data_IF_511395438740
#
_entry.id   IF_511395438740
#
_cell.length_a   1.000
_cell.length_b   1.000
_cell.length_c   1.000
_cell.angle_alpha   90.00
_cell.angle_beta   90.00
_cell.angle_gamma   90.00
#
_symmetry.space_group_name_H-M   'P 1'
#
loop_
_entity.id
_entity.type
_entity.pdbx_description
1 polymer ?
#
# COMPACT_ATOMS: atom_id res chain seq x y z
N UNK A 1 -46.94 8.96 14.02
CA UNK A 1 -45.94 8.59 14.87
C UNK A 1 -45.77 8.05 13.55
N UNK A 2 -44.50 8.43 12.73
CA UNK A 2 -43.81 7.57 11.33
C UNK A 2 -42.26 7.16 12.10
N UNK A 3 -42.87 5.96 11.87
CA UNK A 3 -41.46 5.11 12.65
C UNK A 3 -40.49 4.96 10.98
N UNK A 4 -39.70 5.51 10.83
CA UNK A 4 -38.66 5.57 9.69
C UNK A 4 -38.00 3.85 9.74
N UNK A 5 -38.69 3.19 9.22
CA UNK A 5 -37.64 1.79 9.20
C UNK A 5 -36.40 2.28 8.06
N UNK A 6 -35.56 2.50 9.03
CA UNK A 6 -33.65 2.74 8.60
C UNK A 6 -33.53 1.43 8.16
N UNK A 7 -33.45 1.58 6.47
CA UNK A 7 -32.89 0.15 5.55
C UNK A 7 -31.74 -0.27 5.75
N UNK A 8 -31.62 -1.44 6.92
CA UNK A 8 -30.68 -2.02 6.89
C UNK A 8 -29.60 -2.29 5.84
N UNK A 9 -29.45 -1.69 4.67
CA UNK A 9 -28.65 -2.33 3.43
C UNK A 9 -27.83 -1.29 3.06
N UNK A 10 -27.59 -0.21 3.71
CA UNK A 10 -26.84 1.00 3.38
C UNK A 10 -25.50 1.18 4.01
N UNK A 11 -24.64 1.07 3.22
CA UNK A 11 -23.07 1.12 3.51
C UNK A 11 -22.60 2.98 3.87
N UNK A 12 -21.21 2.89 4.97
CA UNK A 12 -20.88 4.10 5.28
C UNK A 12 -20.61 4.59 3.97
N UNK A 13 -20.11 5.70 4.07
CA UNK A 13 -19.00 6.76 2.93
C UNK A 13 -17.92 7.01 3.52
N UNK A 14 -16.87 6.01 2.81
CA UNK A 14 -15.50 5.81 3.22
C UNK A 14 -14.59 6.00 2.78
N UNK A 15 -13.85 7.20 3.26
CA UNK A 15 -12.47 8.00 2.37
C UNK A 15 -11.49 7.54 3.03
N UNK A 16 -10.91 6.77 2.30
CA UNK A 16 -9.38 6.39 2.19
C UNK A 16 -8.54 7.15 1.61
N UNK A 17 -7.55 7.19 2.92
CA UNK A 17 -6.24 8.02 2.37
C UNK A 17 -5.11 7.19 2.62
N UNK A 18 -3.61 6.96 2.43
CA UNK A 18 -2.55 6.50 2.12
C UNK A 18 -2.41 5.06 1.20
N UNK A 19 -1.91 4.07 2.17
CA UNK A 19 -1.43 3.21 1.70
C UNK A 19 -2.38 1.86 1.16
N UNK A 20 -2.15 0.75 0.82
CA UNK A 20 -3.05 -0.21 0.15
C UNK A 20 -3.62 -1.22 1.79
N UNK A 21 -2.29 -0.91 2.71
CA UNK A 21 -3.18 -1.43 4.16
C UNK A 21 -4.36 -0.52 4.71
N UNK A 22 -4.45 0.63 4.36
CA UNK A 22 -5.61 1.88 4.63
C UNK A 22 -6.65 1.35 3.48
N UNK A 23 -6.32 0.80 2.37
CA UNK A 23 -7.61 0.44 1.78
C UNK A 23 -8.37 -1.53 2.08
N UNK A 24 -7.07 -2.04 2.51
CA UNK A 24 -7.58 -3.05 2.69
C UNK A 24 -8.43 -2.88 4.67
N UNK A 25 -8.22 -2.06 5.51
CA UNK A 25 -8.92 -1.51 6.44
C UNK A 25 -9.95 -1.15 6.38
N UNK A 26 -9.93 0.02 5.31
CA UNK A 26 -11.30 0.40 5.08
C UNK A 26 -12.50 -0.57 4.98
N UNK A 27 -12.08 -1.96 3.93
CA UNK A 27 -12.89 -2.48 3.62
C UNK A 27 -13.73 -3.31 5.04
N UNK A 28 -12.76 -3.18 6.20
CA UNK A 28 -13.07 -4.20 7.60
C UNK A 28 -13.71 -2.95 8.04
N UNK A 29 -13.38 -2.23 7.76
CA UNK A 29 -14.81 -0.88 8.69
C UNK A 29 -15.84 -1.02 8.08
N UNK A 30 -15.95 -0.76 6.27
CA UNK A 30 -17.03 -0.89 5.91
C UNK A 30 -17.92 -1.88 6.06
N UNK A 31 -17.45 -3.36 6.64
CA UNK A 31 -18.34 -4.54 6.68
C UNK A 31 -18.76 -4.39 8.45
N UNK A 32 -18.17 -3.97 9.10
CA UNK A 32 -18.40 -4.24 10.66
C UNK A 32 -19.47 -2.62 10.74
N UNK A 33 -19.10 -1.42 10.07
CA UNK A 33 -20.14 -0.15 10.61
C UNK A 33 -21.50 -1.06 9.33
N UNK A 34 -21.37 -1.36 8.23
CA UNK A 34 -22.52 -1.76 7.53
C UNK A 34 -23.48 -2.64 8.32
N UNK A 35 -22.44 -3.79 9.19
CA UNK A 35 -23.23 -4.67 9.68
C UNK A 35 -24.21 -4.41 11.13
N UNK A 36 -23.35 -3.23 11.80
CA UNK A 36 -24.19 -2.88 13.07
C UNK A 36 -24.49 -1.16 12.71
N UNK A 37 -25.03 -1.39 11.36
CA UNK A 37 -26.45 -0.38 10.69
C UNK A 37 -25.45 1.32 11.05
N UNK A 38 -24.60 1.31 10.98
CA UNK A 38 -23.83 2.96 11.24
C UNK A 38 -23.47 3.61 9.11
N UNK A 39 -24.66 3.57 8.60
CA UNK A 39 -24.91 3.43 7.28
C UNK A 39 -24.57 5.35 7.20
N UNK A 40 -24.86 6.04 7.90
CA UNK A 40 -24.96 7.51 8.24
C UNK A 40 -23.62 7.88 8.44
N UNK A 41 -22.87 7.38 9.02
CA UNK A 41 -21.20 7.40 9.47
C UNK A 41 -20.54 8.14 7.83
N UNK A 42 -19.97 9.16 8.03
CA UNK A 42 -18.89 9.36 6.86
C UNK A 42 -17.65 9.14 8.12
N UNK A 43 -16.44 8.64 7.15
CA UNK A 43 -15.69 7.62 7.70
C UNK A 43 -14.13 7.84 6.95
N UNK A 44 -13.33 8.70 7.90
CA UNK A 44 -12.35 9.10 7.13
C UNK A 44 -10.77 8.10 7.80
N UNK A 45 -10.68 7.51 7.11
CA UNK A 45 -9.53 6.35 6.77
C UNK A 45 -8.11 7.24 6.97
N UNK A 46 -6.98 7.35 7.66
CA UNK A 46 -6.41 8.64 7.63
C UNK A 46 -4.87 8.08 7.74
N UNK A 47 -4.11 8.95 6.67
CA UNK A 47 -2.33 8.84 6.75
C UNK A 47 -1.63 9.76 7.55
N UNK A 48 -0.79 9.29 8.02
CA UNK A 48 0.60 10.29 8.52
C UNK A 48 1.72 10.26 7.93
N UNK A 49 2.25 9.65 6.58
CA UNK A 49 3.08 9.63 6.33
C UNK A 49 3.76 11.11 5.72
N UNK A 50 2.85 11.53 5.20
CA UNK A 50 3.39 13.22 5.13
C UNK A 50 2.62 14.40 5.44
N UNK A 51 2.76 15.34 5.51
CA UNK A 51 1.95 16.59 5.76
C UNK A 51 0.97 17.00 5.08
N UNK A 52 0.81 16.50 3.38
CA UNK A 52 0.11 16.83 2.49
C UNK A 52 -0.89 15.74 2.42
N UNK A 53 -0.93 14.62 2.98
CA UNK A 53 -1.91 13.25 3.22
C UNK A 53 -2.60 14.22 4.21
N UNK A 54 -2.22 14.52 5.39
CA UNK A 54 -3.22 15.16 6.44
C UNK A 54 -3.82 16.35 6.53
N UNK A 55 -2.91 17.47 5.07
CA UNK A 55 -3.91 18.58 4.80
C UNK A 55 -4.81 18.12 3.92
N UNK A 56 -4.70 16.68 3.09
CA UNK A 56 -6.37 16.79 2.15
C UNK A 56 -6.89 16.10 2.69
N UNK A 57 -6.53 15.12 4.14
CA UNK A 57 -8.03 15.06 4.83
C UNK A 57 -8.38 15.82 5.40
N UNK A 58 -7.87 16.94 6.03
CA UNK A 58 -8.55 18.10 6.44
C UNK A 58 -9.60 18.65 5.43
N UNK A 59 -8.84 19.00 4.16
CA UNK A 59 -9.96 19.54 3.25
C UNK A 59 -10.96 18.64 3.18
N UNK A 60 -11.06 17.25 2.61
CA UNK A 60 -11.79 16.62 2.97
C UNK A 60 -13.10 16.39 3.53
N UNK A 61 -12.45 16.39 5.18
CA UNK A 61 -13.35 16.65 6.41
C UNK A 61 -14.21 17.59 6.00
N UNK A 62 -13.84 18.85 5.95
CA UNK A 62 -14.42 20.02 5.45
C UNK A 62 -15.39 20.40 4.50
N UNK A 63 -15.09 19.25 3.67
CA UNK A 63 -15.72 19.95 2.20
C UNK A 63 -16.74 18.85 2.21
N UNK A 64 -16.66 17.45 3.48
CA UNK A 64 -17.89 16.50 3.31
C UNK A 64 -19.00 17.10 4.43
N UNK A 65 -18.51 17.97 5.45
CA UNK A 65 -19.39 18.77 6.22
C UNK A 65 -20.19 19.51 5.50
N UNK A 66 -19.52 20.78 4.65
CA UNK A 66 -20.41 21.77 3.97
C UNK A 66 -21.21 20.89 3.08
N UNK A 67 -21.01 19.61 2.48
CA UNK A 67 -22.20 19.38 1.47
C UNK A 67 -23.47 17.95 2.34
N UNK A 68 -22.86 17.74 3.63
CA UNK A 68 -23.62 17.19 4.57
C UNK A 68 -23.92 18.07 5.87
N UNK A 69 -24.54 18.76 6.24
CA UNK A 69 -23.97 19.56 7.04
C UNK A 69 -25.06 18.34 8.45
N UNK A 70 -25.74 18.14 8.56
CA UNK A 70 -25.99 16.37 9.35
C UNK A 70 -25.30 15.32 9.63
N UNK A 71 -24.56 14.64 8.84
CA UNK A 71 -23.69 14.24 8.66
C UNK A 71 -22.56 13.79 9.93
N UNK A 72 -22.80 12.68 10.53
CA UNK A 72 -21.63 12.26 11.13
C UNK A 72 -20.64 12.16 11.18
N UNK A 73 -19.26 12.89 11.16
CA UNK A 73 -17.82 12.28 10.92
C UNK A 73 -17.32 11.68 11.87
N UNK A 74 -16.71 9.79 11.46
CA UNK A 74 -15.59 9.69 12.10
C UNK A 74 -14.27 9.88 11.87
N UNK A 75 -12.98 10.04 12.35
CA UNK A 75 -11.90 10.32 11.62
C UNK A 75 -11.08 8.84 12.44
N UNK A 76 -10.30 8.49 11.86
CA UNK A 76 -9.44 6.92 12.31
C UNK A 76 -7.79 6.89 11.66
N UNK A 77 -7.41 6.06 11.40
CA UNK A 77 -5.76 5.76 10.85
C UNK A 77 -4.71 6.44 11.09
N UNK A 78 -3.97 6.09 10.50
CA UNK A 78 -2.32 6.69 11.53
C UNK A 78 -2.38 8.19 11.98
N UNK A 79 -2.95 9.03 11.12
CA UNK A 79 -3.09 10.73 11.98
C UNK A 79 -3.48 10.47 13.00
N UNK A 80 -5.28 9.72 13.19
CA UNK A 80 -5.91 9.50 13.77
C UNK A 80 -5.29 8.99 15.54
N UNK A 81 -4.50 8.03 15.28
CA UNK A 81 -3.73 7.04 16.08
C UNK A 81 -2.73 8.26 16.74
N UNK A 82 -1.41 9.16 15.79
CA UNK A 82 -0.55 9.63 16.28
C UNK A 82 -1.44 10.66 17.51
N UNK A 83 -2.13 11.53 17.13
CA UNK A 83 -2.44 12.62 17.68
C UNK A 83 -4.22 13.05 17.20
N UNK A 84 -4.65 12.13 18.30
CA UNK A 84 -6.19 11.89 18.14
C UNK A 84 -7.73 13.36 18.77
N UNK A 85 -6.42 14.31 19.55
CA UNK A 85 -6.46 15.46 20.14
C UNK A 85 -7.02 16.60 18.99
N UNK A 86 -5.47 16.46 17.73
CA UNK A 86 -5.71 17.23 16.62
C UNK A 86 -7.03 17.33 16.02
N UNK A 87 -7.47 16.20 15.74
CA UNK A 87 -8.70 15.62 14.60
C UNK A 87 -9.65 15.75 15.74
N UNK A 88 -9.61 15.65 16.77
CA UNK A 88 -11.09 15.95 17.59
C UNK A 88 -11.31 17.46 17.70
N UNK A 89 -10.34 18.38 17.66
CA UNK A 89 -10.15 20.09 17.65
C UNK A 89 -11.06 20.70 16.62
N UNK A 90 -11.17 19.81 15.51
CA UNK A 90 -11.74 20.35 14.27
C UNK A 90 -13.51 19.88 14.58
N UNK A 91 -14.36 21.13 14.42
CA UNK A 91 -15.50 21.09 14.50
C UNK A 91 -16.59 20.41 13.80
N UNK A 92 -15.38 20.01 12.79
CA UNK A 92 -16.77 19.16 11.69
C UNK A 92 -16.63 17.29 11.96
N UNK A 93 -15.17 17.30 13.17
CA UNK A 93 -15.37 15.57 13.80
C UNK A 93 -15.86 15.34 15.17
N UNK A 94 -17.22 14.68 15.07
CA UNK A 94 -17.67 14.11 16.03
C UNK A 94 -17.29 12.86 16.70
N UNK A 95 -16.48 12.21 15.95
CA UNK A 95 -15.59 10.80 16.32
C UNK A 95 -13.92 10.63 16.61
N UNK A 96 -13.03 10.17 17.22
CA UNK A 96 -12.10 10.05 16.78
C UNK A 96 -11.24 8.21 17.22
N UNK A 97 -11.58 7.60 16.37
CA UNK A 97 -10.93 6.32 17.07
C UNK A 97 -9.39 5.58 16.47
N UNK A 98 -9.14 4.73 17.27
CA UNK A 98 -7.65 4.56 17.03
C UNK A 98 -7.54 3.22 15.76
N UNK A 99 -5.99 2.74 15.57
CA UNK A 99 -5.53 2.10 14.64
C UNK A 99 -5.96 0.24 15.24
N UNK A 100 -6.54 0.13 16.28
CA UNK A 100 -6.82 -1.31 16.89
C UNK A 100 -8.22 -1.38 16.93
N UNK A 101 -8.75 -0.47 17.49
CA UNK A 101 -10.38 -0.52 17.74
C UNK A 101 -11.05 -0.64 16.31
N UNK A 102 -10.50 0.31 15.57
CA UNK A 102 -11.36 0.66 13.93
C UNK A 102 -11.42 -0.91 13.36
N UNK A 103 -10.28 -2.05 13.90
CA UNK A 103 -10.81 -3.02 13.53
C UNK A 103 -11.51 -4.03 14.33
N UNK A 104 -11.98 -3.78 15.11
CA UNK A 104 -12.71 -4.44 16.32
C UNK A 104 -14.00 -4.37 16.17
N UNK A 105 -14.54 -5.67 15.89
CA UNK A 105 -16.44 -5.82 15.81
C UNK A 105 -17.18 -4.46 17.08
N UNK A 106 -16.47 -5.48 18.35
CA UNK A 106 -17.07 -4.76 19.43
C UNK A 106 -17.46 -3.44 19.30
N UNK A 107 -16.28 -2.65 18.89
CA UNK A 107 -16.32 -1.04 18.97
C UNK A 107 -17.13 -0.70 18.27
N UNK A 108 -17.86 -1.16 16.82
CA UNK A 108 -18.86 -0.99 16.17
C UNK A 108 -20.24 -1.34 16.00
N UNK A 109 -20.30 -2.64 17.04
CA UNK A 109 -21.15 -3.07 17.88
C UNK A 109 -21.80 -2.04 19.46
N UNK A 110 -20.69 -1.38 19.72
CA UNK A 110 -21.10 -0.25 21.37
C UNK A 110 -21.35 1.05 20.45
N UNK A 111 -20.12 1.47 19.40
CA UNK A 111 -20.45 2.69 18.99
C UNK A 111 -21.95 3.52 19.17
N UNK A 112 -22.63 4.06 19.75
CA UNK A 112 -23.59 4.98 20.16
C UNK A 112 -23.56 6.37 19.86
N UNK A 113 -23.73 6.69 18.19
CA UNK A 113 -23.48 7.74 17.83
C UNK A 113 -25.01 9.10 17.89
N UNK A 114 -25.38 8.85 18.99
CA UNK A 114 -26.45 9.81 19.95
C UNK A 114 -25.34 9.92 21.52
N UNK A 115 -25.26 8.91 21.58
CA UNK A 115 -24.27 9.37 23.00
C UNK A 115 -23.07 10.04 22.83
N UNK A 116 -22.60 11.55 23.15
CA UNK A 116 -21.43 11.86 22.49
C UNK A 116 -20.40 11.97 23.79
N UNK A 117 -20.49 11.48 24.84
CA UNK A 117 -19.46 11.54 26.15
C UNK A 117 -18.28 11.25 25.60
N UNK A 118 -17.98 9.92 24.89
CA UNK A 118 -16.53 9.73 24.53
C UNK A 118 -16.55 9.69 23.06
N UNK A 119 -15.64 11.29 22.88
CA UNK A 119 -15.58 11.57 21.33
C UNK A 119 -14.21 10.61 20.83
N UNK A 120 -13.18 10.77 21.97
CA UNK A 120 -12.12 9.87 21.49
C UNK A 120 -11.68 8.59 22.23
N UNK A 121 -12.14 7.85 21.35
CA UNK A 121 -11.30 6.21 21.47
C UNK A 121 -10.35 5.26 20.88
N UNK A 122 -9.04 5.95 21.29
CA UNK A 122 -7.86 5.35 21.04
C UNK A 122 -7.00 5.12 22.01
N UNK A 123 -6.61 3.57 21.91
CA UNK A 123 -5.88 2.64 23.28
C UNK A 123 -4.22 3.01 22.44
N UNK A 124 -3.67 2.63 23.48
CA UNK A 124 -1.70 2.95 22.93
C UNK A 124 -1.54 1.90 21.93
N UNK A 125 -1.31 2.22 21.28
CA UNK A 125 -0.90 1.41 19.80
C UNK A 125 0.65 0.47 20.49
N UNK A 126 1.19 1.37 21.30
CA UNK A 126 2.87 0.63 21.81
C UNK A 126 2.55 -0.93 22.26
N UNK A 127 1.35 -0.92 23.03
CA UNK A 127 0.61 -1.71 23.61
C UNK A 127 -0.02 -3.64 23.14
N UNK A 128 -0.24 -3.16 21.99
CA UNK A 128 -0.83 -4.19 21.37
C UNK A 128 -0.05 -4.90 20.73
N UNK A 129 -0.16 -6.66 21.28
CA UNK A 129 0.54 -7.49 20.91
C UNK A 129 -0.15 -8.30 19.82
N UNK A 130 -1.31 -7.96 19.27
CA UNK A 130 -2.15 -9.11 18.18
C UNK A 130 -2.26 -8.47 17.04
N UNK A 131 -2.58 -8.87 15.73
CA UNK A 131 -3.27 -8.40 14.91
C UNK A 131 -4.59 -8.96 14.75
N UNK A 132 -5.54 -7.76 14.37
CA UNK A 132 -6.68 -8.62 14.45
C UNK A 132 -6.99 -9.01 13.02
N UNK A 133 -7.62 -10.66 13.13
CA UNK A 133 -7.76 -11.29 12.35
C UNK A 133 -9.28 -10.90 11.51
N UNK A 134 -9.37 -10.34 10.58
CA UNK A 134 -10.54 -9.93 9.90
C UNK A 134 -10.77 -11.40 8.25
N UNK A 135 -11.39 -11.75 8.10
CA UNK A 135 -12.16 -12.46 6.89
C UNK A 135 -12.44 -11.61 6.26
N UNK A 136 -11.69 -10.94 4.71
CA UNK A 136 -12.66 -10.31 4.04
C UNK A 136 -13.16 -10.98 3.05
N UNK A 137 -14.84 -11.18 2.72
CA UNK A 137 -15.23 -11.85 2.02
C UNK A 137 -15.14 -11.91 0.44
N UNK A 138 -15.34 -10.24 0.05
CA UNK A 138 -14.96 -9.62 -1.06
C UNK A 138 -14.51 -8.19 -0.99
N UNK A 139 -13.78 -7.32 -1.98
CA UNK A 139 -13.77 -6.13 -2.33
C UNK A 139 -14.44 -5.99 -3.37
N UNK A 140 -15.81 -4.68 -2.76
CA UNK A 140 -16.54 -4.18 -3.68
C UNK A 140 -15.59 -4.02 -4.91
N UNK A 141 -16.17 -3.93 -5.91
CA UNK A 141 -15.63 -3.69 -7.41
C UNK A 141 -13.84 -3.83 -7.18
N UNK A 142 -13.25 -4.49 -6.45
CA UNK A 142 -11.44 -4.67 -7.02
C UNK A 142 -12.22 -6.45 -7.48
N UNK A 143 -10.76 -6.78 -9.07
CA UNK A 143 -10.44 -7.81 -9.43
C UNK A 143 -9.41 -8.11 -8.53
N UNK A 144 -8.56 -7.49 -7.36
CA UNK A 144 -6.98 -7.96 -6.90
C UNK A 144 -7.65 -7.79 -5.67
N UNK A 145 -7.40 -8.71 -4.62
CA UNK A 145 -7.64 -8.67 -3.41
C UNK A 145 -6.36 -8.24 -2.59
N UNK A 146 -6.60 -7.25 -1.19
CA UNK A 146 -5.17 -6.87 -0.64
C UNK A 146 -5.46 -8.09 0.73
N UNK A 147 -4.24 -8.14 0.82
CA UNK A 147 -4.43 -9.52 2.55
C UNK A 147 -3.26 -8.61 2.89
N UNK A 148 -3.75 -8.07 4.42
CA UNK A 148 -2.55 -8.31 5.51
C UNK A 148 -2.08 -9.15 6.13
N UNK A 149 -0.54 -9.42 5.97
CA UNK A 149 -0.01 -10.13 6.38
C UNK A 149 0.83 -9.93 7.64
N UNK A 150 1.15 -8.71 7.74
CA UNK A 150 1.84 -8.10 8.90
C UNK A 150 1.47 -6.99 9.29
N UNK A 151 1.36 -5.79 10.05
CA UNK A 151 1.43 -4.77 10.84
C UNK A 151 2.60 -4.49 11.63
N UNK A 152 2.75 -2.68 12.34
CA UNK A 152 3.34 -2.14 12.83
C UNK A 152 4.97 -2.50 12.15
N UNK A 153 5.88 -1.90 12.72
CA UNK A 153 7.25 -2.09 12.28
C UNK A 153 7.91 -1.58 13.80
N UNK A 154 9.36 -2.74 13.59
CA UNK A 154 10.33 -2.62 14.68
C UNK A 154 11.43 -1.62 14.57
N UNK A 155 11.71 -0.98 13.11
CA UNK A 155 12.28 -0.56 12.77
C UNK A 155 12.28 1.04 13.08
N UNK A 156 13.48 2.04 12.99
CA UNK A 156 13.37 2.97 13.77
C UNK A 156 14.17 4.06 13.01
N UNK A 157 13.92 4.26 11.68
CA UNK A 157 14.18 5.12 11.06
C UNK A 157 13.82 6.21 11.07
N UNK A 158 15.02 7.40 10.95
CA UNK A 158 14.89 8.67 11.33
C UNK A 158 13.86 9.36 10.99
N UNK A 159 13.37 9.15 10.09
CA UNK A 159 12.37 10.24 9.61
C UNK A 159 10.62 9.79 9.72
N UNK A 160 10.80 8.43 10.00
CA UNK A 160 9.05 7.67 10.24
C UNK A 160 8.90 7.87 11.26
N UNK A 161 7.25 8.34 11.18
CA UNK A 161 6.47 8.17 12.09
C UNK A 161 5.59 7.16 12.19
N UNK A 162 5.46 5.76 11.36
CA UNK A 162 4.72 4.68 11.62
C UNK A 162 4.53 4.32 12.35
N UNK A 163 5.73 4.02 13.24
CA UNK A 163 6.04 2.98 13.98
C UNK A 163 4.98 3.65 15.69
N UNK A 164 5.01 4.97 15.36
CA UNK A 164 3.83 5.59 16.59
C UNK A 164 1.97 5.32 16.41
N UNK A 165 2.13 5.24 14.49
CA UNK A 165 0.49 5.21 14.28
C UNK A 165 0.23 3.64 14.11
N UNK A 166 1.29 2.85 14.46
CA UNK A 166 0.67 1.34 13.89
C UNK A 166 1.86 0.85 14.99
N UNK A 167 2.62 1.04 15.58
CA UNK A 167 3.15 0.09 16.96
C UNK A 167 4.04 -1.04 16.40
N UNK A 168 4.26 -2.31 17.32
CA UNK A 168 5.49 -2.73 17.10
C UNK A 168 5.05 -3.62 15.67
N UNK A 169 6.37 -4.52 15.39
CA UNK A 169 5.39 -5.60 14.29
C UNK A 169 5.09 -6.95 14.82
N UNK A 170 4.14 -7.18 13.81
CA UNK A 170 3.06 -8.58 14.16
C UNK A 170 2.96 -8.63 13.44
N UNK A 171 2.67 -10.17 13.43
CA UNK A 171 2.57 -10.89 11.71
C UNK A 171 1.24 -12.24 12.37
N UNK A 172 0.70 -11.85 10.92
CA UNK A 172 -0.50 -13.19 10.77
C UNK A 172 -0.01 -14.33 10.62
N UNK A 173 -0.93 -15.29 11.12
CA UNK A 173 -0.13 -16.70 10.77
C UNK A 173 -0.73 -17.10 9.33
N UNK A 174 0.35 -18.22 9.15
CA UNK A 174 0.21 -18.81 7.67
C UNK A 174 -1.53 -19.57 7.17
N UNK A 175 -1.94 -19.86 8.21
CA UNK A 175 -3.43 -20.42 7.96
C UNK A 175 -4.16 -19.33 8.11
N UNK A 176 -4.41 -18.45 8.97
CA UNK A 176 -5.01 -17.25 9.11
C UNK A 176 -5.07 -16.43 6.99
N UNK A 177 -3.72 -16.42 6.69
CA UNK A 177 -3.52 -16.07 5.52
C UNK A 177 -4.19 -16.52 4.59
N UNK A 178 -4.08 -17.84 4.60
CA UNK A 178 -4.26 -19.03 3.25
C UNK A 178 -6.40 -19.43 3.30
N UNK A 179 -6.44 -18.91 4.75
CA UNK A 179 -7.97 -19.06 5.07
C UNK A 179 -8.28 -17.37 3.91
N UNK A 180 -8.07 -16.29 4.10
CA UNK A 180 -8.48 -15.29 3.91
C UNK A 180 -8.37 -15.63 2.12
N UNK A 181 -7.28 -15.38 1.79
CA UNK A 181 -6.91 -15.88 -0.03
C UNK A 181 -8.28 -16.78 -0.51
N UNK A 182 -8.44 -18.04 0.59
CA UNK A 182 -9.60 -18.94 -0.19
C UNK A 182 -10.97 -18.23 -0.10
N UNK A 183 -11.53 -17.26 1.09
CA UNK A 183 -12.47 -16.43 0.60
C UNK A 183 -12.32 -15.70 -0.40
N UNK A 184 -11.21 -14.82 -0.51
CA UNK A 184 -11.87 -13.73 -1.81
C UNK A 184 -11.46 -14.88 -3.05
N UNK A 185 -10.86 -15.91 -3.36
CA UNK A 185 -10.62 -16.86 -4.53
C UNK A 185 -12.43 -17.23 -5.30
N UNK A 186 -12.92 -17.95 -3.98
CA UNK A 186 -14.39 -18.64 -4.07
C UNK A 186 -14.98 -17.38 -4.01
N UNK A 187 -14.81 -15.54 -4.40
CA UNK A 187 -15.81 -14.71 -4.26
C UNK A 187 -15.31 -14.31 -5.98
N UNK A 188 -13.95 -14.91 -6.57
CA UNK A 188 -14.27 -14.48 -8.12
C UNK A 188 -12.92 -13.60 -8.25
N UNK A 189 -11.84 -13.20 -6.97
CA UNK A 189 -10.63 -12.14 -7.45
C UNK A 189 -9.95 -13.33 -7.51
N UNK A 190 -8.80 -12.72 -9.03
CA UNK A 190 -8.03 -13.09 -9.84
C UNK A 190 -6.27 -12.97 -9.22
N UNK A 191 -6.33 -11.82 -8.45
CA UNK A 191 -5.00 -11.34 -8.35
C UNK A 191 -5.16 -10.81 -6.87
N UNK A 192 -3.93 -11.58 -5.82
CA UNK A 192 -3.52 -11.42 -4.46
C UNK A 192 -2.80 -10.60 -3.88
N UNK A 193 -2.61 -9.71 -3.47
CA UNK A 193 -1.64 -8.90 -3.22
C UNK A 193 -0.98 -8.37 -1.85
N UNK A 194 -0.32 -9.32 -1.43
CA UNK A 194 0.36 -9.34 -0.06
C UNK A 194 0.60 -7.90 0.25
N UNK A 195 0.30 -7.42 1.59
CA UNK A 195 0.51 -6.13 2.26
C UNK A 195 0.79 -6.31 3.52
N UNK A 196 1.84 -5.21 4.05
CA UNK A 196 2.11 -4.88 5.97
C UNK A 196 2.98 -3.54 5.56
N UNK A 197 3.15 -3.24 6.57
CA UNK A 197 3.68 -2.00 6.76
C UNK A 197 5.20 -2.56 6.74
N UNK A 198 5.66 -3.83 7.14
CA UNK A 198 7.32 -3.98 6.94
C UNK A 198 7.42 -5.87 6.85
N UNK A 199 6.65 -6.16 5.48
CA UNK A 199 6.63 -7.54 4.97
C UNK A 199 7.44 -8.46 5.15
N UNK A 200 8.80 -7.73 5.30
CA UNK A 200 9.99 -8.35 4.61
C UNK A 200 10.53 -9.27 6.75
N UNK A 201 9.90 -8.23 7.68
CA UNK A 201 9.56 -8.77 9.38
C UNK A 201 8.74 -9.92 8.97
N UNK A 202 7.85 -9.79 8.16
CA UNK A 202 6.64 -10.73 8.29
C UNK A 202 7.59 -12.45 9.30
N UNK A 203 6.78 -12.95 10.32
CA UNK A 203 7.46 -14.02 10.72
C UNK A 203 8.27 -14.09 12.15
N UNK A 204 9.14 -12.96 12.45
CA UNK A 204 9.85 -12.48 13.20
C UNK A 204 9.60 -12.73 14.47
N UNK A 205 7.83 -12.84 14.99
CA UNK A 205 7.58 -13.12 16.24
C UNK A 205 6.63 -14.31 16.09
N UNK A 206 6.43 -15.50 14.84
CA UNK A 206 6.33 -16.65 15.25
C UNK A 206 7.29 -17.78 15.06
N UNK A 207 6.52 -18.18 15.93
CA UNK A 207 7.79 -19.93 15.89
C UNK A 207 7.96 -20.26 15.01
N UNK A 208 9.31 -20.83 15.17
CA UNK A 208 10.18 -20.92 14.70
C UNK A 208 10.78 -19.86 13.35
N UNK A 209 10.29 -18.79 13.47
CA UNK A 209 10.82 -17.42 12.57
C UNK A 209 10.61 -18.10 11.00
N UNK A 210 9.66 -18.21 10.19
CA UNK A 210 9.32 -18.27 9.10
C UNK A 210 9.83 -17.24 8.62
N UNK A 211 10.53 -17.17 6.97
CA UNK A 211 10.86 -16.11 6.19
C UNK A 211 9.58 -15.70 5.61
N UNK A 212 9.40 -14.29 5.03
CA UNK A 212 8.34 -14.18 3.63
C UNK A 212 8.76 -15.54 2.29
N UNK A 213 10.08 -15.43 2.11
CA UNK A 213 9.77 -16.83 0.96
C UNK A 213 8.89 -18.02 1.26
N UNK A 214 9.34 -18.27 2.89
CA UNK A 214 8.64 -19.84 2.78
C UNK A 214 7.06 -19.39 2.77
N UNK A 215 6.76 -18.37 3.52
CA UNK A 215 5.31 -17.58 3.14
C UNK A 215 4.96 -18.14 1.83
N UNK A 216 5.19 -16.99 0.80
CA UNK A 216 5.04 -17.16 -0.52
C UNK A 216 4.67 -18.39 -1.23
N UNK A 217 6.19 -19.29 -1.12
CA UNK A 217 5.82 -20.86 -1.09
C UNK A 217 4.92 -21.58 -0.56
N UNK A 218 4.43 -21.36 0.40
CA UNK A 218 3.38 -22.25 0.94
C UNK A 218 2.31 -22.06 0.24
N UNK A 219 1.90 -20.63 0.03
CA UNK A 219 0.27 -19.62 -0.38
C UNK A 219 0.60 -20.80 -1.45
N UNK A 220 1.57 -20.99 -2.38
CA UNK A 220 1.75 -21.10 -3.68
C UNK A 220 1.30 -22.45 -4.14
N UNK A 221 1.85 -23.44 -2.72
CA UNK A 221 1.68 -24.56 -3.28
C UNK A 221 0.20 -25.08 -2.48
N UNK A 222 -0.63 -24.69 -1.34
CA UNK A 222 -1.64 -24.78 -1.07
C UNK A 222 -2.81 -24.39 -1.75
N UNK A 223 -2.65 -23.77 -2.55
CA UNK A 223 -3.87 -22.68 -3.50
C UNK A 223 -3.50 -23.09 -4.93
N UNK A 224 -3.39 -23.80 -5.48
CA UNK A 224 -2.85 -24.27 -6.77
C UNK A 224 -3.69 -23.45 -7.85
N UNK A 225 -5.28 -23.08 -7.46
CA UNK A 225 -6.27 -22.59 -8.56
C UNK A 225 -5.89 -20.70 -8.09
N UNK A 226 -4.66 -20.65 -7.51
CA UNK A 226 -4.26 -18.58 -7.42
C UNK A 226 -3.83 -18.20 -8.90
N UNK A 227 -4.51 -17.64 -9.30
CA UNK A 227 -3.35 -17.06 -10.80
C UNK A 227 -2.64 -16.45 -10.42
N UNK A 228 -2.65 -15.38 -9.82
CA UNK A 228 -1.44 -14.00 -9.14
C UNK A 228 -1.31 -13.59 -8.07
N UNK A 229 0.02 -13.74 -7.58
CA UNK A 229 0.48 -13.74 -6.51
C UNK A 229 1.09 -12.24 -6.21
N UNK A 230 0.70 -11.10 -5.97
CA UNK A 230 1.83 -10.23 -5.69
C UNK A 230 2.09 -9.82 -4.36
N UNK A 231 3.68 -8.94 -3.94
CA UNK A 231 4.21 -8.59 -3.22
C UNK A 231 3.62 -6.93 -3.33
N UNK A 232 3.84 -6.51 -2.25
CA UNK A 232 3.91 -5.04 -2.14
C UNK A 232 4.87 -4.33 -1.62
N UNK A 233 5.56 -3.25 -1.00
CA UNK A 233 6.60 -3.10 -1.00
C UNK A 233 7.75 -3.84 0.25
N UNK A 234 8.60 -4.01 -0.31
CA UNK A 234 9.88 -4.66 0.69
C UNK A 234 11.31 -4.05 0.60
N UNK A 235 11.57 -4.60 1.76
CA UNK A 235 13.33 -3.58 2.41
C UNK A 235 13.95 -4.39 1.12
N UNK A 236 14.98 -3.93 0.55
CA UNK A 236 16.03 -4.55 -0.20
C UNK A 236 16.96 -5.18 0.89
N UNK A 237 17.15 -5.15 1.80
CA UNK A 237 18.66 -5.42 2.69
C UNK A 237 17.74 -7.21 3.55
N UNK A 238 16.28 -7.44 3.50
CA UNK A 238 15.71 -8.77 4.08
C UNK A 238 15.14 -9.33 3.16
N UNK A 239 15.82 -9.20 1.60
CA UNK A 239 15.23 -10.53 0.59
C UNK A 239 16.27 -11.51 1.06
N UNK A 240 15.29 -12.73 1.12
CA UNK A 240 15.76 -14.12 1.92
C UNK A 240 15.88 -15.02 0.33
N UNK A 241 16.84 -16.18 0.53
CA UNK A 241 16.47 -16.98 -0.72
C UNK A 241 15.28 -17.86 -0.89
N UNK A 242 14.50 -18.28 -0.16
CA UNK A 242 13.33 -18.43 -0.70
C UNK A 242 12.42 -17.76 -1.28
N UNK A 243 12.53 -15.98 -1.27
CA UNK A 243 11.54 -15.56 -1.72
C UNK A 243 12.26 -15.15 -3.48
N UNK A 244 13.83 -15.32 -3.58
CA UNK A 244 14.57 -14.92 -4.64
C UNK A 244 14.00 -16.75 -5.60
N UNK A 245 14.10 -17.74 -5.19
CA UNK A 245 13.61 -18.41 -5.55
C UNK A 245 12.22 -18.78 -5.80
N UNK A 246 11.74 -18.17 -5.28
CA UNK A 246 10.56 -18.35 -5.64
C UNK A 246 9.98 -17.33 -6.98
N UNK A 247 10.70 -15.94 -6.38
CA UNK A 247 10.94 -14.91 -8.16
C UNK A 247 11.28 -16.00 -8.94
N UNK A 248 12.23 -16.99 -8.87
CA UNK A 248 12.75 -17.99 -10.16
C UNK A 248 11.79 -18.44 -10.38
N UNK A 249 11.15 -19.63 -10.13
CA UNK A 249 10.33 -21.18 -10.03
C UNK A 249 8.92 -20.70 -10.46
N UNK A 250 8.23 -20.11 -9.58
CA UNK A 250 6.98 -19.29 -9.60
C UNK A 250 6.51 -18.61 -10.41
N UNK A 251 5.91 -19.02 -11.67
CA UNK A 251 5.40 -18.01 -12.74
C UNK A 251 3.57 -17.53 -12.21
N UNK A 252 3.33 -17.91 -11.36
CA UNK A 252 2.30 -17.08 -10.46
C UNK A 252 2.45 -15.68 -9.33
N UNK A 253 4.07 -16.14 -9.27
CA UNK A 253 4.58 -14.61 -8.49
C UNK A 253 4.61 -13.26 -9.49
N UNK A 254 3.63 -12.68 -9.43
CA UNK A 254 3.73 -11.67 -10.10
C UNK A 254 5.48 -10.72 -10.67
N UNK A 255 5.78 -10.53 -11.89
CA UNK A 255 7.53 -10.09 -11.91
C UNK A 255 7.29 -8.37 -11.69
N UNK A 256 6.99 -8.36 -10.55
CA UNK A 256 7.39 -6.79 -10.40
C UNK A 256 7.51 -6.74 -8.48
N UNK A 257 8.38 -6.12 -8.29
CA UNK A 257 8.77 -5.26 -6.89
C UNK A 257 9.26 -4.76 -6.57
N UNK A 258 8.50 -4.09 -5.36
CA UNK A 258 8.78 -2.74 -5.37
C UNK A 258 9.39 -2.53 -3.93
N UNK A 259 10.92 -1.76 -4.18
CA UNK A 259 12.03 -1.24 -3.09
C UNK A 259 11.58 -0.23 -2.19
N UNK A 260 11.92 -0.73 -1.13
CA UNK A 260 11.38 0.72 -0.51
C UNK A 260 13.55 1.15 0.45
N UNK A 261 14.08 1.73 -1.15
CA UNK A 261 15.16 2.55 -0.92
C UNK A 261 15.35 3.75 -0.06
N UNK A 262 14.49 4.66 -0.76
CA UNK A 262 14.42 6.05 0.47
C UNK A 262 15.43 6.96 -0.70
N UNK A 263 17.01 6.56 -0.39
CA UNK A 263 18.13 7.47 -1.25
C UNK A 263 19.40 6.50 -2.04
N UNK A 264 20.00 7.39 -2.61
CA UNK A 264 21.00 6.71 -3.36
C UNK A 264 22.61 7.03 -2.58
N UNK A 265 22.25 7.90 -1.71
CA UNK A 265 23.98 7.97 -1.46
C UNK A 265 23.84 6.92 0.10
N UNK A 266 24.76 6.48 0.46
CA UNK A 266 25.10 5.48 1.52
C UNK A 266 25.31 6.49 3.09
N UNK A 267 25.67 7.50 2.80
CA UNK A 267 25.64 8.55 4.25
C UNK A 267 24.61 9.18 4.42
N UNK A 268 23.58 9.21 3.29
CA UNK A 268 22.33 9.81 3.79
C UNK A 268 21.54 8.66 3.86
N UNK A 269 21.44 7.56 3.55
CA UNK A 269 21.07 5.89 4.07
C UNK A 269 21.42 5.69 5.55
N UNK A 270 22.18 5.91 5.97
CA UNK A 270 23.17 5.45 7.25
C UNK A 270 22.21 7.13 8.34
N UNK A 271 22.27 8.16 7.73
CA UNK A 271 21.36 9.24 9.12
C UNK A 271 19.97 8.52 8.74
N UNK A 272 18.98 8.01 8.01
CA UNK A 272 17.98 7.50 7.78
C UNK A 272 17.62 6.24 8.48
N UNK A 273 18.97 5.66 8.96
CA UNK A 273 19.22 3.88 9.52
C UNK A 273 18.59 3.11 8.85
N UNK A 274 19.22 3.29 7.73
CA UNK A 274 18.70 2.04 6.37
C UNK A 274 20.19 1.11 6.71
N UNK A 275 19.27 -0.12 6.54
CA UNK A 275 20.20 -1.29 6.35
C UNK A 275 20.89 -2.01 4.91
N UNK A 276 20.63 -1.07 4.11
CA UNK A 276 21.25 -1.32 2.84
C UNK A 276 21.91 -0.09 2.26
N UNK A 277 22.90 -0.55 1.64
CA UNK A 277 24.10 0.51 0.73
C UNK A 277 23.59 0.69 -0.74
N UNK A 278 24.34 1.70 -1.29
CA UNK A 278 23.71 1.93 -3.24
C UNK A 278 24.01 0.41 -3.32
N UNK A 279 25.20 0.10 -2.90
CA UNK A 279 25.73 -1.89 -3.47
C UNK A 279 24.52 -2.73 -3.44
N UNK A 280 24.48 -2.77 -2.28
CA UNK A 280 23.72 -3.71 -2.05
C UNK A 280 22.19 -3.87 -3.13
N UNK A 281 21.48 -2.23 -2.88
CA UNK A 281 20.35 -2.33 -3.95
C UNK A 281 20.90 -2.88 -5.75
N UNK A 282 21.82 -2.39 -6.24
CA UNK A 282 22.65 -2.46 -7.57
C UNK A 282 22.70 -4.14 -7.78
N UNK A 283 23.47 -4.64 -6.45
CA UNK A 283 23.69 -6.35 -7.16
C UNK A 283 22.67 -7.13 -6.40
N UNK A 284 21.37 -7.10 -5.53
CA UNK A 284 20.20 -7.30 -5.57
C UNK A 284 19.16 -7.15 -7.07
N UNK A 285 19.00 -6.35 -7.27
CA UNK A 285 18.07 -6.25 -8.72
C UNK A 285 18.63 -6.89 -9.85
N UNK A 286 20.40 -6.72 -9.93
CA UNK A 286 21.24 -7.54 -10.91
C UNK A 286 21.04 -9.47 -10.82
N UNK A 287 21.20 -9.75 -9.57
CA UNK A 287 20.51 -10.95 -9.03
C UNK A 287 19.32 -11.48 -9.54
N UNK A 288 18.48 -10.78 -9.15
CA UNK A 288 16.87 -10.94 -9.31
C UNK A 288 16.83 -10.71 -10.77
N UNK A 289 17.26 -10.12 -11.61
CA UNK A 289 16.98 -9.93 -13.19
C UNK A 289 17.90 -11.34 -13.87
N UNK A 290 19.60 -11.71 -13.13
CA UNK A 290 19.35 -13.07 -13.82
C UNK A 290 18.79 -14.02 -13.50
N UNK A 291 18.19 -14.60 -12.32
CA UNK A 291 17.03 -15.61 -12.26
C UNK A 291 15.78 -15.64 -12.94
N UNK A 292 15.52 -13.87 -13.07
CA UNK A 292 14.13 -13.63 -13.67
C UNK A 292 14.16 -12.48 -14.74
N UNK A 293 14.47 -12.54 -15.98
CA UNK A 293 14.66 -11.74 -17.05
C UNK A 293 13.12 -10.74 -16.92
N UNK A 294 12.24 -11.01 -16.72
CA UNK A 294 11.09 -9.89 -16.92
C UNK A 294 11.14 -9.66 -15.50
N UNK A 295 11.81 -9.22 -14.44
CA UNK A 295 10.95 -8.87 -13.23
C UNK A 295 11.39 -7.54 -13.42
N UNK A 296 10.83 -6.90 -12.92
CA UNK A 296 10.40 -4.97 -12.98
C UNK A 296 10.55 -4.65 -11.50
N UNK A 297 11.58 -3.96 -11.47
CA UNK A 297 11.66 -2.73 -10.23
C UNK A 297 10.68 -1.62 -9.86
N UNK A 298 9.72 -0.88 -8.83
CA UNK A 298 9.49 0.20 -8.38
C UNK A 298 10.41 -0.05 -7.24
N UNK A 299 10.62 2.06 -6.84
CA UNK A 299 10.92 2.13 -5.82
C UNK A 299 11.07 3.72 -5.45
N UNK A 300 10.78 3.84 -3.83
CA UNK A 300 10.81 5.12 -3.09
C UNK A 300 11.68 5.85 -2.80
N UNK A 301 11.63 7.10 -3.31
CA UNK A 301 12.88 7.82 -3.21
C UNK A 301 12.54 9.07 -2.35
N UNK A 302 13.31 9.62 -0.98
CA UNK A 302 13.12 10.44 -0.52
C UNK A 302 13.66 11.60 -0.99
N UNK A 303 13.12 12.94 -1.85
CA UNK A 303 13.76 14.18 -1.84
C UNK A 303 14.39 15.36 -1.03
N UNK A 304 15.04 15.75 -0.87
CA UNK A 304 15.73 16.84 0.59
C UNK A 304 15.47 16.54 1.77
N UNK A 305 15.91 14.55 1.96
CA UNK A 305 16.32 14.47 3.24
C UNK A 305 17.11 15.07 4.14
N UNK A 306 17.03 15.74 5.51
CA UNK A 306 18.14 16.64 6.08
C UNK A 306 19.68 16.28 6.19
N UNK A 307 20.09 17.42 5.65
CA UNK A 307 21.67 17.48 5.58
C UNK A 307 21.85 16.93 3.92
N UNK A 308 20.84 16.06 3.32
CA UNK A 308 21.29 16.07 1.73
C UNK A 308 21.96 17.06 0.58
N UNK A 309 23.18 17.06 0.52
CA UNK A 309 23.69 18.26 -0.66
C UNK A 309 23.19 17.67 -1.82
N UNK A 310 23.61 18.61 -2.95
CA UNK A 310 23.74 18.30 -4.60
C UNK A 310 24.95 17.08 -4.90
N UNK A 311 25.71 16.58 -4.19
CA UNK A 311 26.51 15.29 -4.63
C UNK A 311 25.59 14.39 -4.36
N UNK A 312 25.18 14.22 -3.13
CA UNK A 312 24.20 12.98 -2.37
C UNK A 312 23.06 13.05 -3.42
N UNK A 313 22.48 13.93 -3.78
CA UNK A 313 21.48 14.31 -4.74
C UNK A 313 21.22 13.40 -5.77
N UNK A 314 22.69 13.33 -6.66
CA UNK A 314 23.23 13.22 -8.06
C UNK A 314 23.78 11.90 -7.69
N UNK A 315 24.05 10.70 -6.35
CA UNK A 315 24.05 9.66 -6.42
C UNK A 315 22.71 9.11 -6.22
N UNK A 316 21.44 9.48 -5.88
CA UNK A 316 20.23 8.96 -6.15
C UNK A 316 19.99 8.94 -7.83
N UNK A 317 20.12 10.35 -8.51
CA UNK A 317 19.65 9.64 -10.17
C UNK A 317 20.61 8.51 -10.57
N UNK A 318 21.55 8.86 -9.61
CA UNK A 318 22.48 7.84 -10.53
C UNK A 318 22.43 6.15 -10.17
N UNK A 319 21.73 5.95 -8.71
CA UNK A 319 21.23 4.31 -8.42
C UNK A 319 19.68 4.03 -9.73
N UNK A 320 19.23 5.25 -9.85
CA UNK A 320 17.95 4.96 -10.64
C UNK A 320 18.50 4.06 -11.44
N UNK A 321 19.48 4.94 -12.96
CA UNK A 321 19.89 4.34 -14.06
C UNK A 321 20.45 3.24 -13.66
N UNK A 322 21.96 2.78 -12.48
CA UNK A 322 22.44 1.88 -12.74
C UNK A 322 21.58 0.62 -11.97
N UNK A 323 20.45 0.62 -10.94
CA UNK A 323 19.75 -0.20 -10.59
C UNK A 323 18.68 -0.99 -11.88
N UNK A 324 18.34 0.80 -12.96
CA UNK A 324 17.66 0.51 -14.09
C UNK A 324 15.79 0.47 -13.47
N UNK A 325 15.84 1.34 -11.95
CA UNK A 325 14.64 1.44 -11.71
C UNK A 325 13.81 1.63 -12.22
N UNK A 326 12.53 0.95 -12.99
CA UNK A 326 11.09 1.07 -13.48
C UNK A 326 10.08 2.60 -13.18
N UNK A 327 9.92 1.79 -11.75
CA UNK A 327 8.48 2.98 -11.45
C UNK A 327 9.18 3.60 -10.17
N UNK A 328 9.01 4.87 -9.83
CA UNK A 328 9.68 5.84 -8.76
C UNK A 328 8.57 6.61 -8.46
N UNK A 329 8.27 6.38 -7.29
CA UNK A 329 7.77 7.01 -6.15
C UNK A 329 8.75 8.40 -5.59
N UNK A 330 8.28 9.46 -5.65
CA UNK A 330 8.84 10.89 -5.15
C UNK A 330 8.04 11.79 -4.40
N UNK A 331 8.89 11.18 -2.83
CA UNK A 331 7.94 11.94 -1.89
C UNK A 331 9.46 13.15 -1.40
N UNK A 332 8.39 14.74 -1.56
CA UNK A 332 9.64 15.29 -0.60
C UNK A 332 9.78 15.30 0.67
N UNK A 333 10.58 15.62 0.94
CA UNK A 333 10.90 15.28 2.65
C UNK A 333 9.43 16.27 3.60
N UNK A 334 8.79 15.47 4.22
CA UNK A 334 8.04 15.93 4.95
C UNK A 334 8.67 16.05 6.72
N UNK A 335 8.52 16.42 7.22
CA UNK A 335 8.74 17.07 8.31
C UNK A 335 7.61 16.41 9.49
N UNK A 336 8.32 15.26 10.27
CA UNK A 336 7.51 14.89 11.25
C UNK A 336 7.97 15.72 12.78
N UNK A 337 7.16 15.76 13.34
CA UNK A 337 7.35 16.23 15.01
C UNK A 337 7.63 14.73 15.62
N UNK A 338 8.52 15.15 16.50
CA UNK A 338 9.08 13.33 17.58
C UNK A 338 10.01 12.62 16.54
N UNK A 339 10.35 13.00 15.39
CA UNK A 339 11.20 12.38 14.83
C UNK A 339 12.45 12.74 14.64
N UNK A 340 13.57 12.14 14.22
CA UNK A 340 14.81 12.37 14.62
C UNK A 340 15.68 13.12 13.57
N UNK A 341 14.78 12.73 12.18
CA UNK A 341 15.32 13.56 11.47
C UNK A 341 14.90 14.96 11.42
N UNK A 342 13.48 15.29 12.12
CA UNK A 342 13.21 16.71 12.13
C UNK A 342 13.94 17.99 13.58
N UNK A 343 14.74 17.35 13.95
CA UNK A 343 16.02 17.98 14.67
C UNK A 343 17.40 17.91 13.54
N UNK A 344 17.87 17.78 12.25
CA UNK A 344 18.33 17.63 11.85
C UNK A 344 18.87 19.01 10.89
N UNK A 345 19.38 19.63 10.42
CA UNK A 345 19.89 20.75 9.85
C UNK A 345 18.67 20.50 8.06
N UNK A 346 17.90 21.58 7.70
CA UNK A 346 17.10 20.69 6.67
C UNK A 346 17.73 21.89 5.57
N UNK A 347 17.47 21.39 4.48
CA UNK A 347 17.47 21.31 2.68
C UNK A 347 16.18 22.51 2.97
N UNK A 348 16.76 23.31 1.74
CA UNK A 348 15.85 24.43 1.50
C UNK A 348 14.30 24.11 0.62
N UNK A 349 13.33 24.53 0.57
CA UNK A 349 12.28 24.06 0.21
C UNK A 349 12.63 23.87 -1.55
N UNK A 350 12.80 25.25 -1.90
CA UNK A 350 12.93 25.13 -3.38
C UNK A 350 14.28 24.20 -3.84
N UNK A 351 15.17 23.70 -3.30
CA UNK A 351 15.95 22.51 -2.96
C UNK A 351 15.24 21.32 -3.74
N UNK A 352 14.50 21.13 -2.54
CA UNK A 352 13.23 19.86 -2.62
C UNK A 352 12.66 20.36 -3.20
N UNK A 353 11.91 20.64 -3.79
CA UNK A 353 11.21 20.93 -5.19
C UNK A 353 12.07 20.80 -6.30
N UNK A 354 13.13 21.11 -6.50
CA UNK A 354 13.86 21.20 -7.89
C UNK A 354 14.13 19.51 -8.06
N UNK A 355 14.66 18.87 -6.83
CA UNK A 355 15.29 17.91 -6.64
C UNK A 355 14.17 16.66 -6.90
N UNK A 356 13.10 17.04 -5.92
CA UNK A 356 12.27 16.25 -6.41
C UNK A 356 11.42 16.26 -7.89
N UNK A 357 11.66 17.24 -8.70
CA UNK A 357 11.13 17.37 -10.06
C UNK A 357 12.32 16.46 -10.91
N UNK A 358 13.81 16.72 -10.76
CA UNK A 358 14.64 15.94 -11.23
C UNK A 358 14.06 14.28 -11.30
N UNK A 359 13.88 13.83 -9.95
CA UNK A 359 14.29 12.33 -9.63
C UNK A 359 12.64 11.92 -10.87
N UNK A 360 11.39 12.63 -10.12
CA UNK A 360 10.13 12.55 -11.34
C UNK A 360 10.21 12.30 -12.62
N UNK A 361 10.88 13.35 -12.95
CA UNK A 361 11.71 13.34 -15.22
C UNK A 361 12.64 12.70 -15.00
N UNK A 362 13.14 11.82 -14.20
CA UNK A 362 14.14 10.63 -14.36
C UNK A 362 13.08 9.21 -14.25
N UNK A 363 12.49 9.44 -13.49
CA UNK A 363 11.36 8.29 -13.40
C UNK A 363 10.27 7.96 -14.33
N UNK A 364 10.00 9.36 -15.00
CA UNK A 364 9.10 9.53 -16.43
C UNK A 364 9.80 8.87 -17.69
N UNK A 365 11.04 9.10 -17.66
CA UNK A 365 12.32 8.90 -18.74
C UNK A 365 12.33 7.36 -18.75
N UNK A 366 12.76 6.89 -17.65
CA UNK A 366 13.05 5.22 -17.07
C UNK A 366 11.42 4.66 -17.87
N UNK A 367 10.29 5.20 -17.45
CA UNK A 367 9.04 4.26 -17.72
C UNK A 367 8.84 4.56 -18.61
N UNK A 368 8.68 5.71 -19.58
CA UNK A 368 8.78 5.31 -21.18
C UNK A 368 9.64 4.39 -21.99
N UNK A 369 11.04 4.44 -21.37
CA UNK A 369 11.90 3.54 -22.28
C UNK A 369 11.42 2.20 -21.81
N UNK A 370 10.82 1.81 -20.28
CA UNK A 370 10.31 0.52 -20.33
C UNK A 370 8.99 0.08 -21.16
N UNK A 371 7.86 1.61 -21.57
CA UNK A 371 6.78 0.77 -22.26
C UNK A 371 7.18 0.77 -23.70
N UNK A 372 8.10 1.57 -24.04
CA UNK A 372 8.34 1.77 -25.48
C UNK A 372 9.21 -0.12 -25.75
N UNK A 373 9.76 -0.71 -24.96
CA UNK A 373 10.31 -1.67 -24.79
C UNK A 373 9.26 -2.72 -25.11
N UNK A 374 8.25 -2.64 -24.82
CA UNK A 374 6.82 -3.65 -24.62
C UNK A 374 5.74 -3.35 -25.40
N UNK A 375 6.41 -2.88 -26.34
CA UNK A 375 5.70 -3.02 -28.15
C UNK A 375 6.45 -4.03 -28.46
N UNK A 376 5.14 -4.85 -29.14
CA UNK A 376 5.43 -5.90 -29.96
C UNK A 376 5.20 -7.19 -29.33
N UNK A 377 4.98 -7.22 -27.79
CA UNK A 377 5.13 -8.12 -26.61
C UNK A 377 3.78 -8.79 -27.00
N UNK A 378 3.59 -10.05 -26.06
CA UNK A 378 2.05 -10.57 -26.20
C UNK A 378 1.81 -10.32 -24.20
N UNK A 379 1.14 -10.08 -23.64
CA UNK A 379 0.58 -9.97 -22.07
C UNK A 379 -0.27 -10.35 -21.92
N UNK A 380 -0.54 -11.27 -20.92
CA UNK A 380 -1.20 -11.77 -19.99
C UNK A 380 -1.96 -10.57 -19.09
N UNK A 381 -2.97 -9.94 -19.07
CA UNK A 381 -3.80 -8.79 -19.01
C UNK A 381 -4.73 -8.68 -18.05
N UNK A 382 -4.74 -9.02 -16.47
CA UNK A 382 -6.19 -8.76 -15.79
C UNK A 382 -6.75 -7.36 -16.05
N UNK A 383 -7.94 -7.82 -16.25
CA UNK A 383 -9.20 -6.59 -16.81
C UNK A 383 -9.74 -5.88 -15.77
N UNK A 384 -9.70 -4.88 -15.27
CA UNK A 384 -9.97 -4.23 -13.55
C UNK A 384 -11.50 -3.31 -14.11
N UNK A 385 -11.71 -2.62 -15.34
CA UNK A 385 -12.34 -1.81 -15.20
C UNK A 385 -12.38 -1.26 -16.97
N UNK A 386 -13.82 -1.43 -17.69
CA UNK A 386 -14.34 -1.10 -18.78
C UNK A 386 -12.57 -1.08 -19.86
N UNK A 387 -12.45 -1.69 -20.20
CA UNK A 387 -11.12 -2.09 -20.86
C UNK A 387 -10.02 -1.24 -20.53
N UNK A 388 -9.83 -1.54 -19.50
CA UNK A 388 -7.93 -1.36 -19.06
C UNK A 388 -8.01 -2.17 -17.80
N UNK A 389 -6.66 -2.58 -17.43
CA UNK A 389 -6.24 -3.87 -16.15
C UNK A 389 -4.54 -3.46 -16.44
N UNK A 390 -4.07 -4.50 -15.79
CA UNK A 390 -2.88 -4.42 -15.39
C UNK A 390 -1.97 -5.68 -16.17
N UNK A 391 -0.86 -5.58 -16.51
CA UNK A 391 -0.14 -6.62 -17.11
C UNK A 391 0.63 -7.87 -15.70
N UNK A 392 1.23 -8.39 -16.09
CA UNK A 392 1.78 -9.15 -14.64
C UNK A 392 2.75 -8.43 -14.08
N UNK A 393 3.78 -7.61 -14.62
CA UNK A 393 5.15 -6.56 -14.51
C UNK A 393 4.29 -4.92 -13.93
N UNK A 394 3.24 -4.82 -13.80
CA UNK A 394 2.45 -4.18 -13.08
C UNK A 394 2.11 -3.06 -14.28
N UNK A 395 2.32 -3.09 -15.64
CA UNK A 395 1.72 -2.21 -16.17
C UNK A 395 0.44 -1.75 -16.67
N UNK A 396 0.05 -0.40 -16.43
CA UNK A 396 -1.65 -0.16 -16.99
C UNK A 396 -1.53 -0.58 -18.44
N UNK A 397 -2.21 -0.91 -18.68
CA UNK A 397 -2.65 -0.92 -20.26
C UNK A 397 -4.44 -0.78 -20.51
N UNK A 398 -4.48 -0.13 -21.63
CA UNK A 398 -6.21 0.12 -22.41
C UNK A 398 -6.49 -0.73 -23.46
N UNK A 399 -7.58 -1.39 -23.24
CA UNK A 399 -7.71 -2.55 -24.57
C UNK A 399 -8.58 -1.70 -25.22
N UNK A 400 -8.22 -2.32 -26.71
CA UNK A 400 -9.70 -2.22 -27.54
C UNK A 400 -10.69 -2.56 -27.76
N UNK A 401 -10.99 -3.24 -27.33
CA UNK A 401 -12.63 -4.01 -26.76
C UNK A 401 -12.92 -3.64 -25.31
N UNK A 402 -13.86 -4.02 -25.30
CA UNK A 402 -14.56 -3.72 -23.79
C UNK A 402 -14.64 -5.65 -23.74
N UNK A 403 -13.95 -5.63 -21.81
CA UNK A 403 -13.98 -6.43 -21.51
C UNK A 403 -14.34 -6.41 -20.68
N UNK A 404 -15.19 -7.54 -19.57
CA UNK A 404 -15.51 -8.06 -18.36
C UNK A 404 -14.14 -7.98 -17.34
N UNK A 405 -14.89 -6.95 -16.42
CA UNK A 405 -13.80 -6.98 -14.74
C UNK A 405 -14.04 -8.50 -14.49
N UNK A 406 -12.48 -8.36 -13.91
CA UNK A 406 -12.23 -9.49 -13.34
C UNK A 406 -11.88 -11.07 -14.33
N UNK A 407 -11.35 -10.90 -15.62
CA UNK A 407 -10.98 -11.18 -16.75
C UNK A 407 -9.58 -11.35 -16.81
N UNK A 408 -8.79 -12.71 -16.95
CA UNK A 408 -7.59 -12.89 -17.81
C UNK A 408 -7.54 -13.27 -18.88
N UNK A 409 -6.50 -11.98 -19.78
CA UNK A 409 -7.14 -12.31 -21.60
C UNK A 409 -5.54 -12.33 -21.67
N UNK A 410 -5.43 -12.26 -22.74
CA UNK A 410 -4.06 -12.38 -23.63
C UNK A 410 -3.96 -10.96 -25.20
N UNK A 411 -3.07 -10.17 -24.36
CA UNK A 411 -3.13 -8.57 -25.67
C UNK A 411 -2.09 -8.76 -26.07
N UNK A 412 -1.56 -8.02 -27.43
CA UNK A 412 -0.56 -7.66 -27.90
C UNK A 412 -0.54 -6.38 -27.95
N UNK A 413 0.93 -5.61 -27.42
CA UNK A 413 1.03 -4.51 -26.93
C UNK A 413 1.18 -3.27 -28.21
N UNK A 414 0.66 -3.08 -28.99
CA UNK A 414 0.32 -2.05 -29.93
C UNK A 414 1.22 -0.67 -29.77
N UNK A 415 0.80 -0.14 -28.98
CA UNK A 415 1.34 1.44 -28.50
C UNK A 415 1.69 1.36 -27.18
N UNK A 416 1.83 2.68 -26.43
CA UNK A 416 1.91 3.45 -25.52
C UNK A 416 1.43 4.71 -25.31
N UNK A 417 0.99 5.95 -24.42
CA UNK A 417 0.66 6.87 -24.03
C UNK A 417 0.80 7.44 -22.82
N UNK A 418 0.61 8.43 -22.07
CA UNK A 418 0.73 8.93 -20.84
C UNK A 418 0.15 8.33 -20.02
N UNK A 419 -1.18 7.13 -20.49
CA UNK A 419 -2.11 6.50 -19.71
C UNK A 419 -1.61 5.50 -19.14
N UNK A 420 -0.59 4.92 -19.94
CA UNK A 420 0.05 3.47 -20.13
C UNK A 420 0.25 2.58 -21.30
N UNK A 421 0.24 1.17 -21.27
CA UNK A 421 0.04 0.46 -22.43
C UNK A 421 -1.08 0.49 -23.38
N UNK A 422 -1.00 0.14 -24.61
CA UNK A 422 -2.15 0.18 -25.91
C UNK A 422 -2.21 -1.20 -26.13
N UNK A 423 -3.14 -2.07 -25.62
CA UNK A 423 -3.48 -3.47 -26.15
C UNK A 423 -4.40 -3.38 -27.28
N UNK A 424 -3.83 -4.89 -28.26
CA UNK A 424 -5.17 -5.21 -29.06
C UNK A 424 -5.24 -6.77 -27.94
N UNK A 425 -6.72 -7.18 -28.12
CA UNK A 425 -7.05 -8.53 -27.67
C UNK A 425 -6.73 -9.33 -28.49
N UNK A 426 -5.64 -10.86 -28.37
CA UNK A 426 -5.56 -11.62 -29.39
C UNK A 426 -6.07 -12.50 -29.08
N UNK A 427 -6.61 -13.18 -27.50
CA UNK A 427 -6.94 -14.72 -27.17
C UNK A 427 -7.74 -14.06 -25.91
N UNK A 428 -9.16 -14.72 -25.80
CA UNK A 428 -9.60 -14.80 -24.09
C UNK A 428 -8.91 -16.03 -23.56
N UNK A 429 -7.97 -16.00 -22.71
CA UNK A 429 -7.48 -17.40 -21.40
C UNK A 429 -8.37 -17.83 -21.54
N UNK A 430 -8.95 -19.12 -21.57
CA UNK A 430 -10.12 -19.71 -20.80
C UNK A 430 -9.72 -20.16 -19.89
N UNK A 431 -10.40 -19.70 -18.38
CA UNK A 431 -9.88 -19.97 -17.30
C UNK A 431 -9.29 -21.39 -17.18
N UNK A 432 -8.00 -21.43 -16.41
CA UNK A 432 -7.48 -22.11 -15.46
C UNK A 432 -8.11 -22.87 -14.57
#
# INVERSE_FOLDING_TARGET
>A
MSIHSKNKNSSPDIKTFGCRLNIWESQVINDHASKHGHSDLIIFNTCAVTSEAERQARQAIRSAKKNRPDAKILVTGCAAQIDPNKWKKMPEVNFVTGNKEKLEESFWENLDTDKLDESIVVSDIMKVKETSQHLIESFDHHTRGFIQIQNGCDHRCTFCIIPYGRGPSRSLSTQNIINSIKSLLNNGVKEIVLTGVDMTSWGNDIFGKPSLGMLVKKILKNLPELPRLRLSSIDPAEVDFDLMDAFENEKRLMPHIHLSIQHGDDMILKRMKRRHLYRDVVNFVHEARRRRSDIIFGADFIAGFPTENKQAHMKSLKLIKDAGITYIHVFPYSDREGTAASKMPKVLKEDIKIRAHELRSLGKDQYNKFLSSQIGTVQNVLVEKNSSGHTPNFSKILLNENINSGEIISAEIIDFNSKGLIGKVSSKLISL
#
